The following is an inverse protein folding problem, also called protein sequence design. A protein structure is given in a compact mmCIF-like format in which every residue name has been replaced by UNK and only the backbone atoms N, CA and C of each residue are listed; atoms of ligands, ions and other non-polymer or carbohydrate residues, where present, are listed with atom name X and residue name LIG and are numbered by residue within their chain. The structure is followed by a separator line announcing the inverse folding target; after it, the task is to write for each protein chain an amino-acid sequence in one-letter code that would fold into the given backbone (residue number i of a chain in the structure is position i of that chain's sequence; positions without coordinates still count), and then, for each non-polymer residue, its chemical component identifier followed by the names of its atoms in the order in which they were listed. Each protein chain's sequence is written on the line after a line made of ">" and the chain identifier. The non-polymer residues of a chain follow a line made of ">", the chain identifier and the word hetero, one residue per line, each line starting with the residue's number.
data_IF_004439447628
#
_entry.id   IF_004439447628
#
_cell.length_a   1.000
_cell.length_b   1.000
_cell.length_c   1.000
_cell.angle_alpha   90.00
_cell.angle_beta   90.00
_cell.angle_gamma   90.00
#
_symmetry.space_group_name_H-M   'P 1'
#
loop_
_entity.id
_entity.type
_entity.pdbx_description
1 polymer ?
#
# COMPACT_ATOMS: atom_id res chain seq x y z
N UNK A 1 -19.77 -16.70 9.75
CA UNK A 1 -18.46 -16.85 9.12
C UNK A 1 -18.83 -18.86 8.62
N UNK A 2 -19.93 -18.75 7.81
CA UNK A 2 -19.32 -20.66 7.51
C UNK A 2 -18.76 -20.20 6.11
N UNK A 3 -17.38 -20.10 5.75
CA UNK A 3 -16.58 -20.83 5.11
C UNK A 3 -16.73 -22.38 5.35
N UNK A 4 -17.58 -22.92 4.80
CA UNK A 4 -17.76 -24.43 4.94
C UNK A 4 -16.31 -25.06 3.70
N UNK A 5 -15.68 -25.55 4.16
CA UNK A 5 -14.70 -26.39 3.20
C UNK A 5 -15.77 -27.60 3.07
N UNK A 6 -16.75 -27.39 2.56
CA UNK A 6 -17.10 -28.83 2.07
C UNK A 6 -16.63 -28.87 0.79
N UNK A 7 -16.25 -30.27 0.71
CA UNK A 7 -15.59 -31.09 -0.68
C UNK A 7 -16.75 -32.12 -1.26
N UNK A 8 -18.18 -31.54 -0.46
CA UNK A 8 -18.88 -32.52 -0.93
C UNK A 8 -20.14 -32.05 -2.69
N UNK A 9 -20.19 -33.50 -2.75
CA UNK A 9 -20.99 -33.01 -4.11
C UNK A 9 -22.14 -32.23 -4.42
N UNK A 10 -22.81 -31.97 -3.40
CA UNK A 10 -23.86 -30.32 -3.31
C UNK A 10 -23.32 -29.29 -3.10
N UNK A 11 -21.99 -29.07 -3.07
CA UNK A 11 -21.44 -28.14 -3.38
C UNK A 11 -21.19 -27.37 -4.62
N UNK A 12 -20.63 -28.65 -5.11
CA UNK A 12 -20.19 -28.35 -6.75
C UNK A 12 -21.85 -28.07 -7.53
N UNK A 13 -22.67 -28.78 -7.31
CA UNK A 13 -24.18 -28.56 -8.02
C UNK A 13 -24.59 -27.24 -7.40
N UNK A 14 -24.62 -26.68 -6.20
CA UNK A 14 -24.35 -25.23 -5.90
C UNK A 14 -23.62 -24.40 -6.83
N UNK A 15 -22.44 -24.25 -6.77
CA UNK A 15 -21.86 -23.59 -7.74
C UNK A 15 -22.25 -23.64 -9.45
N UNK A 16 -22.63 -24.81 -9.48
CA UNK A 16 -23.16 -25.06 -11.13
C UNK A 16 -24.19 -24.11 -11.81
N UNK A 17 -25.39 -24.80 -10.72
CA UNK A 17 -26.39 -23.59 -10.66
C UNK A 17 -26.58 -22.08 -10.25
N UNK A 18 -25.64 -21.74 -9.80
CA UNK A 18 -25.35 -20.21 -9.57
C UNK A 18 -26.00 -19.80 -7.89
N UNK A 19 -26.30 -20.86 -7.67
CA UNK A 19 -26.93 -20.53 -6.04
C UNK A 19 -25.44 -20.13 -5.01
N UNK A 20 -24.66 -19.98 -5.63
CA UNK A 20 -23.40 -19.75 -4.49
C UNK A 20 -22.72 -18.11 -5.17
N UNK A 21 -22.52 -17.30 -4.54
CA UNK A 21 -21.79 -15.78 -4.98
C UNK A 21 -20.09 -15.99 -4.59
N UNK A 22 -19.15 -15.44 -4.97
CA UNK A 22 -17.99 -14.82 -4.88
C UNK A 22 -17.92 -13.35 -4.30
N UNK A 23 -16.78 -12.94 -4.10
CA UNK A 23 -16.99 -11.40 -3.79
C UNK A 23 -15.76 -11.45 -2.84
N UNK A 24 -15.18 -10.04 -3.08
CA UNK A 24 -14.06 -9.29 -2.01
C UNK A 24 -14.66 -8.84 -0.99
N UNK A 25 -14.21 -7.75 -0.25
CA UNK A 25 -14.91 -6.86 0.69
C UNK A 25 -15.93 -5.73 0.15
N UNK A 26 -15.36 -5.64 -0.73
CA UNK A 26 -16.35 -4.89 -1.69
C UNK A 26 -17.81 -5.03 -1.97
N UNK A 27 -17.85 -6.12 -2.32
CA UNK A 27 -18.48 -6.79 -3.27
C UNK A 27 -19.55 -7.22 -1.70
N UNK A 28 -18.98 -7.91 -0.95
CA UNK A 28 -19.77 -7.94 0.72
C UNK A 28 -20.79 -7.03 1.11
N UNK A 29 -19.97 -5.65 0.57
CA UNK A 29 -20.56 -4.86 1.56
C UNK A 29 -21.78 -3.90 0.66
N UNK A 30 -21.53 -3.72 -1.21
CA UNK A 30 -22.19 -3.69 -1.75
C UNK A 30 -23.58 -5.02 -2.00
N UNK A 31 -23.19 -5.99 -1.82
CA UNK A 31 -24.66 -6.93 -1.56
C UNK A 31 -25.44 -6.33 -0.32
N UNK A 32 -24.51 -6.18 1.00
CA UNK A 32 -25.84 -6.22 2.33
C UNK A 32 -26.13 -4.95 2.07
N UNK A 33 -25.51 -3.83 1.44
CA UNK A 33 -25.90 -2.03 1.74
C UNK A 33 -27.23 -2.27 0.73
N UNK A 34 -26.91 -3.20 -0.43
CA UNK A 34 -28.64 -3.34 -1.22
C UNK A 34 -29.41 -4.25 -0.94
N UNK A 35 -29.45 -5.08 -0.21
CA UNK A 35 -29.95 -6.02 0.48
C UNK A 35 -29.98 -7.14 -0.54
N UNK A 36 -28.87 -7.34 -1.00
CA UNK A 36 -28.81 -8.97 -2.21
C UNK A 36 -29.28 -8.25 -3.36
N UNK A 37 -29.52 -7.17 -3.68
CA UNK A 37 -29.47 -6.66 -5.20
C UNK A 37 -28.53 -6.59 -6.42
N UNK A 38 -27.64 -6.15 -5.76
CA UNK A 38 -26.47 -5.80 -6.13
C UNK A 38 -25.24 -6.78 -5.88
N UNK A 39 -24.95 -7.48 -7.17
CA UNK A 39 -23.79 -8.69 -6.81
C UNK A 39 -22.59 -7.60 -7.76
N UNK A 40 -21.50 -6.97 -7.41
CA UNK A 40 -21.06 -6.23 -8.34
C UNK A 40 -19.40 -5.79 -7.22
N UNK A 41 -18.26 -5.49 -7.78
CA UNK A 41 -16.79 -5.25 -7.80
C UNK A 41 -16.81 -3.96 -8.52
N UNK A 42 -15.22 -3.55 -8.53
CA UNK A 42 -14.46 -2.93 -9.29
C UNK A 42 -13.23 -3.50 -9.77
N UNK A 43 -12.66 -3.12 -10.48
CA UNK A 43 -11.63 -3.20 -11.06
C UNK A 43 -10.32 -3.28 -10.52
N UNK A 44 -10.32 -2.64 -9.20
CA UNK A 44 -9.11 -2.58 -8.50
C UNK A 44 -8.75 -3.77 -8.00
N UNK A 45 -10.49 -4.12 -7.20
CA UNK A 45 -10.65 -5.00 -6.17
C UNK A 45 -10.43 -6.25 -7.06
N UNK A 46 -10.94 -6.45 -8.14
CA UNK A 46 -10.98 -7.13 -8.93
C UNK A 46 -9.41 -8.13 -9.69
N UNK A 47 -8.64 -6.80 -9.61
CA UNK A 47 -6.96 -7.57 -10.11
C UNK A 47 -6.05 -7.67 -9.26
N UNK A 48 -6.88 -7.87 -7.78
CA UNK A 48 -6.25 -8.33 -6.67
C UNK A 48 -6.66 -10.22 -6.15
N UNK A 49 -7.41 -10.77 -6.88
CA UNK A 49 -8.62 -12.50 -6.93
C UNK A 49 -7.09 -12.72 -7.57
N UNK A 50 -6.67 -12.54 -8.54
CA UNK A 50 -5.83 -13.46 -9.21
C UNK A 50 -6.44 -14.28 -10.36
N UNK A 51 -7.39 -13.81 -10.40
CA UNK A 51 -8.29 -14.49 -11.83
C UNK A 51 -8.97 -13.64 -12.91
N UNK A 52 -8.38 -12.01 -12.51
CA UNK A 52 -8.91 -11.15 -13.40
C UNK A 52 -8.12 -10.66 -14.14
N UNK A 53 -8.33 -10.73 -15.59
CA UNK A 53 -7.47 -10.01 -16.53
C UNK A 53 -7.21 -8.51 -16.64
N UNK A 54 -6.38 -7.85 -16.12
CA UNK A 54 -6.15 -6.54 -15.94
C UNK A 54 -6.28 -5.52 -17.05
N UNK A 55 -5.70 -6.51 -18.33
CA UNK A 55 -5.79 -5.66 -20.06
C UNK A 55 -6.86 -5.87 -20.67
N UNK A 56 -7.91 -7.12 -20.22
CA UNK A 56 -9.09 -7.31 -21.15
C UNK A 56 -10.27 -6.72 -20.03
N UNK A 57 -9.86 -6.55 -18.80
CA UNK A 57 -10.87 -5.96 -17.64
C UNK A 57 -12.22 -7.10 -17.69
N UNK A 58 -11.66 -8.30 -18.04
CA UNK A 58 -12.41 -9.15 -17.25
C UNK A 58 -12.16 -10.32 -16.84
N UNK A 59 -12.79 -11.51 -16.28
CA UNK A 59 -12.55 -12.57 -15.26
C UNK A 59 -11.75 -13.36 -16.50
N UNK A 60 -10.39 -14.30 -16.55
CA UNK A 60 -9.87 -14.96 -17.45
C UNK A 60 -10.54 -15.95 -17.33
N UNK A 61 -11.33 -16.35 -18.25
CA UNK A 61 -11.70 -17.65 -18.43
C UNK A 61 -10.68 -18.92 -17.83
N UNK A 62 -9.29 -18.95 -18.55
CA UNK A 62 -8.55 -20.06 -18.86
C UNK A 62 -8.05 -20.55 -17.05
N UNK A 63 -7.93 -19.01 -16.15
CA UNK A 63 -7.94 -19.62 -14.93
C UNK A 63 -9.18 -19.98 -14.26
N UNK A 64 -10.18 -19.69 -14.78
CA UNK A 64 -11.81 -20.22 -14.03
C UNK A 64 -12.19 -21.82 -14.27
N UNK A 65 -11.40 -21.54 -15.84
CA UNK A 65 -12.05 -23.08 -16.31
C UNK A 65 -10.45 -24.14 -15.76
N UNK A 66 -9.18 -23.94 -14.99
CA UNK A 66 -8.30 -24.54 -14.48
C UNK A 66 -8.91 -25.28 -13.34
N UNK A 67 -9.73 -24.12 -12.73
CA UNK A 67 -10.17 -24.23 -11.13
C UNK A 67 -11.50 -24.48 -10.78
N UNK A 68 -12.09 -24.59 -12.53
CA UNK A 68 -13.43 -24.86 -12.18
C UNK A 68 -14.59 -24.32 -11.78
N UNK A 69 -14.11 -23.32 -11.53
CA UNK A 69 -14.88 -21.83 -11.10
C UNK A 69 -16.38 -21.23 -11.96
N UNK A 70 -17.28 -21.42 -12.03
CA UNK A 70 -18.40 -20.99 -12.79
C UNK A 70 -18.21 -19.37 -13.30
N UNK A 71 -18.24 -18.16 -14.00
CA UNK A 71 -17.91 -17.44 -14.18
C UNK A 71 -19.46 -16.59 -13.62
N UNK A 72 -20.82 -17.23 -13.28
CA UNK A 72 -22.05 -16.39 -12.70
C UNK A 72 -21.83 -16.48 -11.62
N UNK A 73 -20.65 -17.31 -10.76
CA UNK A 73 -20.35 -17.06 -9.27
C UNK A 73 -19.80 -15.79 -9.10
N UNK A 74 -18.99 -14.85 -10.11
CA UNK A 74 -18.36 -13.86 -9.77
C UNK A 74 -19.04 -12.96 -10.03
N UNK A 75 -18.67 -11.26 -9.25
CA UNK A 75 -19.53 -10.10 -9.22
C UNK A 75 -19.18 -9.81 -10.42
N UNK A 76 -20.11 -8.55 -11.10
CA UNK A 76 -20.08 -7.67 -12.04
C UNK A 76 -19.05 -6.23 -11.80
N UNK A 77 -17.88 -6.88 -12.31
CA UNK A 77 -17.00 -5.56 -12.93
C UNK A 77 -17.52 -4.63 -13.17
N UNK A 78 -17.10 -3.25 -12.48
CA UNK A 78 -17.35 -1.69 -12.76
C UNK A 78 -16.36 -0.99 -12.62
N UNK A 79 -15.86 0.67 -13.33
CA UNK A 79 -15.10 1.16 -12.87
C UNK A 79 -15.05 1.44 -11.43
N UNK A 80 -14.15 1.99 -10.95
CA UNK A 80 -13.81 2.36 -9.74
C UNK A 80 -14.85 3.60 -8.73
N UNK A 81 -15.12 4.68 -10.34
CA UNK A 81 -16.36 5.43 -9.60
C UNK A 81 -17.22 5.26 -10.45
N UNK A 82 -18.60 5.63 -10.31
CA UNK A 82 -19.94 5.10 -10.68
C UNK A 82 -20.64 4.30 -9.66
N UNK A 83 -21.90 4.42 -10.46
CA UNK A 83 -23.53 4.05 -8.96
C UNK A 83 -23.24 2.48 -9.42
N UNK A 84 -22.87 1.85 -8.00
CA UNK A 84 -23.32 0.60 -8.19
C UNK A 84 -24.36 0.00 -7.96
N UNK A 85 -24.81 1.02 -7.08
CA UNK A 85 -26.30 0.37 -6.84
C UNK A 85 -26.75 1.70 -5.69
N UNK A 86 -28.12 1.39 -4.72
CA UNK A 86 -28.56 2.49 -3.86
C UNK A 86 -28.81 1.50 -2.73
N UNK A 87 -28.33 2.28 -1.29
CA UNK A 87 -28.85 1.84 -0.11
C UNK A 87 -30.15 1.64 0.11
N UNK A 88 -30.33 0.30 0.99
CA UNK A 88 -31.69 -0.03 1.36
C UNK A 88 -32.16 1.33 2.80
N UNK A 89 -33.60 1.63 2.28
CA UNK A 89 -33.98 2.78 2.84
C UNK A 89 -34.10 2.87 4.51
N UNK A 90 -34.31 1.39 4.69
CA UNK A 90 -34.46 1.04 6.11
C UNK A 90 -33.30 1.04 7.12
N UNK A 91 -32.22 1.37 6.34
CA UNK A 91 -30.57 1.23 7.16
C UNK A 91 -30.20 2.81 7.18
N UNK A 92 -30.75 3.96 6.48
CA UNK A 92 -30.14 5.16 6.81
C UNK A 92 -31.79 6.27 6.63
N UNK A 93 -32.65 5.87 6.65
CA UNK A 93 -34.23 6.48 6.23
C UNK A 93 -34.04 7.08 4.87
N UNK A 94 -32.94 6.86 4.37
CA UNK A 94 -33.57 7.33 2.90
C UNK A 94 -32.07 6.29 1.76
N UNK A 95 -32.67 6.24 0.24
CA UNK A 95 -31.86 5.28 -0.56
C UNK A 95 -30.58 6.47 -0.88
N UNK A 96 -29.46 6.21 -0.56
CA UNK A 96 -28.17 6.64 -0.57
C UNK A 96 -27.66 6.12 -1.85
N UNK A 97 -26.90 6.57 -2.65
CA UNK A 97 -26.56 5.71 -4.06
C UNK A 97 -24.72 5.09 -3.60
N UNK A 98 -24.23 4.19 -3.53
CA UNK A 98 -23.29 3.70 -3.32
C UNK A 98 -22.32 4.31 -4.78
N UNK A 99 -21.26 4.56 -4.60
CA UNK A 99 -20.97 5.60 -5.81
C UNK A 99 -20.02 5.65 -6.52
N UNK A 100 -19.01 5.18 -5.51
CA UNK A 100 -17.45 4.43 -5.23
C UNK A 100 -17.08 3.22 -4.49
N UNK A 101 -15.97 2.42 -5.20
CA UNK A 101 -15.69 1.02 -4.62
C UNK A 101 -14.22 1.08 -5.37
N UNK A 102 -13.20 1.14 -4.33
CA UNK A 102 -11.78 0.70 -4.48
C UNK A 102 -10.97 -0.27 -3.42
N UNK A 103 -9.79 -0.65 -3.75
CA UNK A 103 -9.17 -1.51 -3.21
C UNK A 103 -8.66 -0.13 -2.53
N UNK A 104 -8.27 -0.74 -0.96
CA UNK A 104 -7.83 0.48 0.03
C UNK A 104 -5.89 0.91 -0.22
N UNK A 105 -5.22 0.60 -1.23
CA UNK A 105 -3.82 1.13 -1.72
C UNK A 105 -4.41 1.83 -2.89
N UNK A 106 -5.03 1.75 -3.70
CA UNK A 106 -5.86 2.39 -5.05
C UNK A 106 -6.55 3.56 -4.35
N UNK A 107 -7.54 2.98 -3.60
CA UNK A 107 -8.20 4.72 -3.07
C UNK A 107 -6.94 5.32 -2.53
N UNK A 108 -5.87 5.06 -1.71
CA UNK A 108 -5.16 5.71 -1.09
C UNK A 108 -4.42 6.93 -2.05
N UNK A 109 -4.01 6.09 -3.12
CA UNK A 109 -3.51 6.45 -4.14
C UNK A 109 -4.47 8.09 -4.96
N UNK A 110 -5.77 7.60 -5.12
CA UNK A 110 -6.41 8.17 -5.11
C UNK A 110 -6.60 9.40 -4.82
N UNK A 111 -6.52 9.13 -3.37
CA UNK A 111 -6.94 9.81 -2.17
C UNK A 111 -5.50 11.04 -1.96
N UNK A 112 -4.55 10.42 -2.51
CA UNK A 112 -3.24 11.10 -2.44
C UNK A 112 -3.19 12.31 -4.04
N UNK A 113 -4.58 12.25 -4.82
CA UNK A 113 -4.33 12.64 -5.98
C UNK A 113 -3.06 12.43 -6.57
N UNK A 114 -2.38 11.16 -6.79
CA UNK A 114 -1.47 10.56 -7.77
C UNK A 114 -1.88 10.52 -9.18
N UNK A 115 -2.37 11.01 -9.86
CA UNK A 115 -3.50 11.10 -11.06
C UNK A 115 -2.50 11.01 -12.24
N UNK A 116 -1.27 11.76 -12.15
CA UNK A 116 -0.32 11.21 -12.96
C UNK A 116 0.54 10.52 -13.12
N UNK A 117 1.24 9.77 -14.26
CA UNK A 117 2.30 8.64 -14.01
C UNK A 117 3.70 9.11 -13.32
N UNK A 118 3.95 8.53 -12.80
CA UNK A 118 5.34 8.71 -11.68
C UNK A 118 5.05 9.66 -10.54
N UNK A 119 3.35 9.74 -10.08
CA UNK A 119 3.66 10.21 -8.76
C UNK A 119 3.02 9.15 -7.96
N UNK A 120 3.69 9.26 -6.93
CA UNK A 120 3.83 8.24 -5.59
C UNK A 120 3.60 8.22 -4.29
N UNK A 121 2.76 7.38 -3.96
CA UNK A 121 2.33 7.38 -2.29
C UNK A 121 3.42 6.28 -1.81
N UNK A 122 3.26 6.58 -0.48
CA UNK A 122 3.62 5.90 0.27
C UNK A 122 2.71 5.35 2.02
N UNK A 123 2.30 4.82 2.02
CA UNK A 123 1.23 4.61 3.37
C UNK A 123 2.31 4.26 4.40
N UNK A 124 2.58 4.35 5.46
CA UNK A 124 3.17 4.03 6.60
C UNK A 124 2.25 3.27 7.91
N UNK A 125 1.62 2.49 7.65
CA UNK A 125 1.54 1.21 8.91
C UNK A 125 2.22 0.30 9.05
N UNK A 126 1.85 -0.92 9.79
CA UNK A 126 2.38 -2.13 10.33
C UNK A 126 3.43 -2.15 9.37
N UNK A 127 3.52 -2.14 8.29
CA UNK A 127 3.99 -2.16 7.12
C UNK A 127 4.16 -0.96 6.70
N UNK A 128 4.89 -0.87 4.80
CA UNK A 128 4.44 0.33 3.95
C UNK A 128 3.99 -0.34 2.70
N UNK A 129 3.08 0.79 2.09
CA UNK A 129 2.56 -0.42 0.81
C UNK A 129 2.99 1.32 -0.03
N UNK A 130 3.61 1.11 -0.93
CA UNK A 130 4.10 2.10 -1.81
C UNK A 130 3.43 1.61 -3.10
N UNK A 131 2.95 3.17 -3.77
CA UNK A 131 1.71 2.69 -5.17
C UNK A 131 2.65 3.64 -6.18
N UNK A 132 2.80 3.83 -7.51
CA UNK A 132 3.48 4.28 -8.14
C UNK A 132 2.87 4.52 -9.15
N UNK A 133 1.72 5.46 -9.82
CA UNK A 133 0.85 5.59 -11.22
C UNK A 133 1.77 5.32 -12.55
N UNK A 134 1.45 4.04 -13.10
CA UNK A 134 2.15 3.93 -14.38
C UNK A 134 1.25 4.72 -15.35
N UNK A 135 0.84 5.17 -15.79
CA UNK A 135 -0.02 5.38 -16.40
C UNK A 135 -0.96 4.57 -17.35
N UNK A 136 -0.75 4.20 -18.66
CA UNK A 136 -1.72 3.40 -19.37
C UNK A 136 -0.88 2.40 -19.70
N UNK A 137 0.62 2.25 -18.81
CA UNK A 137 1.53 0.94 -18.79
C UNK A 137 1.26 0.32 -17.74
N UNK A 138 0.80 -0.64 -18.08
CA UNK A 138 0.83 -2.06 -17.36
C UNK A 138 2.42 -2.41 -17.39
N UNK A 139 3.25 -2.47 -16.42
CA UNK A 139 4.78 -2.22 -16.49
C UNK A 139 5.14 -3.76 -15.67
N UNK A 140 5.13 -4.65 -16.35
CA UNK A 140 5.41 -6.11 -15.59
C UNK A 140 7.11 -5.84 -15.14
N UNK A 141 7.07 -6.22 -13.50
CA UNK A 141 8.13 -6.00 -12.76
C UNK A 141 9.22 -7.37 -12.46
N UNK A 142 10.20 -7.48 -13.00
CA UNK A 142 10.98 -8.73 -12.90
C UNK A 142 11.95 -8.35 -11.24
N UNK A 143 11.44 -7.82 -10.85
CA UNK A 143 11.91 -7.62 -9.05
C UNK A 143 10.81 -8.08 -8.33
N UNK A 144 9.85 -8.32 -8.89
CA UNK A 144 8.67 -8.75 -7.87
C UNK A 144 7.99 -8.01 -7.51
N UNK A 145 8.00 -6.77 -8.35
CA UNK A 145 6.62 -5.37 -7.46
C UNK A 145 5.51 -6.31 -8.08
N UNK A 146 4.02 -5.83 -7.92
CA UNK A 146 2.92 -5.86 -8.43
C UNK A 146 2.65 -5.04 -9.83
N UNK A 147 2.09 -5.36 -10.43
CA UNK A 147 1.66 -4.36 -11.79
C UNK A 147 -0.34 -4.86 -11.25
N UNK A 148 -0.70 -4.02 -10.87
CA UNK A 148 -2.42 -3.30 -10.71
C UNK A 148 -3.19 -2.42 -11.36
N UNK A 149 -4.31 -2.45 -11.23
CA UNK A 149 -5.00 -1.52 -11.78
C UNK A 149 -5.09 -0.12 -10.71
N UNK A 150 -4.81 1.20 -11.06
CA UNK A 150 -4.87 2.52 -10.47
C UNK A 150 -6.46 2.82 -10.43
N UNK A 151 -6.93 3.44 -9.34
CA UNK A 151 -8.46 3.74 -9.64
C UNK A 151 -8.62 5.04 -10.30
N UNK A 152 -9.69 5.03 -11.10
CA UNK A 152 -9.92 6.08 -12.44
C UNK A 152 -11.33 6.96 -11.50
N UNK A 153 -11.49 7.90 -12.22
CA UNK A 153 -12.98 8.93 -11.85
C UNK A 153 -13.59 8.91 -13.25
N UNK A 154 -13.26 8.52 -14.21
CA UNK A 154 -13.79 8.56 -15.67
C UNK A 154 -13.77 7.66 -16.47
N UNK A 155 -13.05 6.26 -15.99
CA UNK A 155 -13.62 5.29 -16.34
C UNK A 155 -12.21 4.62 -16.87
N UNK A 156 -11.40 5.93 -17.69
CA UNK A 156 -9.78 5.57 -18.51
C UNK A 156 -9.65 4.40 -17.42
N UNK A 157 -8.44 3.27 -17.78
CA UNK A 157 -8.03 2.47 -17.23
C UNK A 157 -6.33 3.00 -17.11
N UNK A 158 -5.63 3.47 -15.83
CA UNK A 158 -4.35 3.55 -15.49
C UNK A 158 -3.72 2.11 -14.95
N UNK A 159 -2.35 2.49 -14.72
CA UNK A 159 -2.21 1.40 -14.08
C UNK A 159 -0.95 1.92 -12.89
N UNK A 160 -0.94 0.98 -11.60
CA UNK A 160 0.05 1.18 -10.66
C UNK A 160 1.35 0.35 -10.55
N UNK A 161 2.54 0.37 -10.42
CA UNK A 161 3.32 -0.52 -9.62
C UNK A 161 2.77 -0.34 -8.15
N UNK A 162 3.16 -1.36 -7.44
CA UNK A 162 2.57 -1.55 -6.15
C UNK A 162 4.14 -2.98 -5.61
N UNK A 163 4.75 -1.75 -4.40
CA UNK A 163 5.95 -2.53 -3.62
C UNK A 163 5.57 -2.23 -2.01
N UNK A 164 5.51 -3.64 -1.47
CA UNK A 164 5.32 -4.02 0.09
C UNK A 164 6.54 -3.79 1.03
N UNK A 165 6.78 -3.08 1.90
CA UNK A 165 7.63 -3.29 3.12
C UNK A 165 6.50 -4.32 4.20
N UNK A 166 7.34 -5.23 4.34
CA UNK A 166 6.21 -6.63 5.38
C UNK A 166 6.41 -5.77 7.04
N UNK A 167 7.81 -5.05 7.25
CA UNK A 167 7.90 -4.51 8.77
C UNK A 167 8.84 -3.38 8.58
N UNK A 168 7.42 -2.75 9.38
CA UNK A 168 7.54 -0.98 9.53
C UNK A 168 7.50 -0.12 10.65
N UNK A 169 5.72 -0.23 10.57
CA UNK A 169 5.60 0.48 12.48
C UNK A 169 5.88 -0.88 13.49
N UNK A 170 6.01 -2.02 12.72
CA UNK A 170 5.59 -3.24 13.39
C UNK A 170 7.39 -3.10 14.16
N UNK A 171 8.31 -3.06 13.35
CA UNK A 171 9.88 -2.75 14.25
C UNK A 171 9.62 -1.90 15.27
N UNK A 172 8.65 -1.15 15.37
CA UNK A 172 8.36 0.35 16.68
C UNK A 172 7.39 -0.22 17.34
N UNK A 173 6.50 -1.04 17.37
CA UNK A 173 5.84 -2.04 17.93
C UNK A 173 6.67 -2.95 18.85
N UNK A 174 7.43 -3.57 18.05
CA UNK A 174 8.07 -4.58 18.47
C UNK A 174 9.20 -4.10 19.73
N UNK A 175 9.63 -2.75 19.35
CA UNK A 175 10.81 -1.93 20.65
C UNK A 175 10.11 -1.49 21.85
N UNK A 176 8.63 -1.36 21.48
CA UNK A 176 7.67 -0.95 22.70
C UNK A 176 7.36 -1.95 23.41
N UNK A 177 6.73 -2.91 23.09
CA UNK A 177 6.09 -3.70 23.42
C UNK A 177 7.08 -4.92 23.76
N UNK A 178 7.88 -5.48 23.38
CA UNK A 178 8.30 -6.54 23.35
C UNK A 178 10.05 -6.23 24.15
N UNK A 179 10.77 -5.33 23.30
CA UNK A 179 12.19 -4.69 24.06
C UNK A 179 11.77 -3.73 24.97
N UNK A 180 10.97 -2.74 25.15
CA UNK A 180 10.66 -1.98 26.55
C UNK A 180 11.70 -1.17 26.35
N UNK A 181 11.86 -0.67 24.92
CA UNK A 181 13.03 0.61 24.79
C UNK A 181 12.13 2.23 25.04
N UNK A 182 10.67 2.07 24.67
CA UNK A 182 9.98 3.41 24.60
C UNK A 182 8.31 3.00 25.42
N UNK A 183 7.80 4.06 25.72
CA UNK A 183 6.32 3.49 26.16
C UNK A 183 5.22 4.14 25.09
N UNK A 184 5.43 4.62 24.29
CA UNK A 184 4.75 5.01 23.11
C UNK A 184 5.57 5.23 21.93
N UNK A 185 4.75 4.92 20.06
CA UNK A 185 5.58 5.27 19.30
C UNK A 185 5.62 6.22 19.22
N UNK A 186 4.91 7.35 19.52
CA UNK A 186 5.79 8.95 19.25
C UNK A 186 6.73 9.48 20.14
N UNK A 187 7.33 8.22 21.12
CA UNK A 187 8.31 8.86 21.60
C UNK A 187 9.87 8.67 20.89
N UNK A 188 9.70 7.65 20.05
CA UNK A 188 10.55 7.62 18.95
C UNK A 188 11.28 9.09 18.09
N UNK A 189 10.60 9.58 17.63
CA UNK A 189 11.20 11.36 17.64
C UNK A 189 12.04 11.67 18.53
N UNK A 190 11.21 11.66 19.48
CA UNK A 190 12.41 12.46 20.33
C UNK A 190 14.01 12.01 20.94
N UNK A 191 13.54 10.66 20.56
CA UNK A 191 15.01 9.69 21.03
C UNK A 191 15.99 9.43 19.91
N UNK A 192 15.23 9.42 18.74
CA UNK A 192 16.48 9.58 17.67
C UNK A 192 16.67 11.11 17.10
N UNK A 193 16.07 12.20 17.77
CA UNK A 193 16.55 13.49 17.37
C UNK A 193 18.14 13.79 18.99
N UNK A 194 17.76 13.09 19.65
CA UNK A 194 18.62 12.90 20.86
C UNK A 194 19.70 12.40 20.61
N UNK A 195 20.36 11.79 19.38
CA UNK A 195 21.48 11.78 19.02
C UNK A 195 21.68 12.04 17.69
N UNK A 196 23.04 12.64 17.43
CA UNK A 196 23.61 12.62 16.09
C UNK A 196 23.40 12.26 14.97
N UNK A 197 23.62 10.58 14.88
CA UNK A 197 23.37 9.71 14.05
C UNK A 197 23.20 8.11 14.60
N UNK A 198 23.28 7.01 13.81
CA UNK A 198 23.28 5.66 15.26
C UNK A 198 24.60 5.18 15.14
N UNK A 199 25.52 6.27 15.34
CA UNK A 199 26.73 5.79 15.79
C UNK A 199 27.14 4.42 15.18
N UNK A 200 26.48 3.67 13.84
CA UNK A 200 27.05 3.08 12.81
C UNK A 200 25.85 2.21 13.00
N UNK A 201 25.09 1.93 13.61
CA UNK A 201 24.18 1.02 14.06
C UNK A 201 23.20 0.91 12.92
N UNK A 202 22.55 -0.49 12.00
CA UNK A 202 22.03 -0.40 11.43
C UNK A 202 20.90 -1.50 12.18
N UNK A 203 19.51 -1.72 11.32
CA UNK A 203 18.74 -2.84 12.00
C UNK A 203 18.21 -3.04 10.96
N UNK A 204 17.78 -4.28 10.31
CA UNK A 204 17.47 -4.88 9.23
C UNK A 204 15.93 -5.62 9.94
N UNK A 205 14.52 -5.36 9.89
CA UNK A 205 13.67 -5.57 10.52
C UNK A 205 12.84 -6.77 9.70
N UNK A 206 13.73 -7.52 9.23
CA UNK A 206 13.68 -9.15 8.19
C UNK A 206 12.39 -10.22 9.50
N UNK A 207 11.79 -9.50 10.15
CA UNK A 207 11.19 -10.74 11.28
C UNK A 207 10.28 -11.93 10.46
N UNK A 208 10.18 -11.79 9.44
CA UNK A 208 9.15 -12.60 8.96
C UNK A 208 9.60 -12.62 7.30
N UNK A 209 11.31 -12.72 7.17
CA UNK A 209 11.73 -12.57 5.75
C UNK A 209 11.47 -11.04 5.42
N UNK A 210 12.48 -10.94 4.54
CA UNK A 210 12.53 -9.71 3.44
C UNK A 210 11.70 -9.64 2.51
N UNK A 211 10.57 -8.73 1.65
CA UNK A 211 10.30 -9.00 0.77
C UNK A 211 10.79 -8.02 -0.40
N UNK A 212 10.28 -7.52 -1.62
CA UNK A 212 11.08 -6.40 -2.51
C UNK A 212 11.92 -5.35 -2.30
N UNK A 213 13.36 -5.68 -2.88
CA UNK A 213 13.78 -6.24 -3.94
C UNK A 213 14.15 -7.25 -3.93
N UNK A 214 14.38 -7.94 -2.35
CA UNK A 214 15.22 -9.06 -2.31
C UNK A 214 14.55 -10.42 -2.31
N UNK A 215 13.03 -10.75 -1.71
CA UNK A 215 12.48 -12.03 -1.80
C UNK A 215 13.49 -12.64 -0.80
N UNK A 216 14.04 -12.58 0.00
CA UNK A 216 14.24 -14.11 1.18
C UNK A 216 13.40 -14.09 2.39
N UNK A 217 12.36 -14.96 2.37
CA UNK A 217 11.73 -15.86 3.55
C UNK A 217 12.86 -16.16 4.49
N UNK A 218 13.86 -16.49 4.12
CA UNK A 218 14.40 -17.25 5.13
C UNK A 218 15.73 -15.84 5.88
N UNK A 219 15.41 -14.89 5.60
CA UNK A 219 16.05 -13.53 6.32
C UNK A 219 16.06 -13.39 7.86
N UNK A 220 16.37 -13.33 8.90
CA UNK A 220 15.64 -12.74 9.96
C UNK A 220 15.90 -11.10 10.54
N UNK A 221 15.45 -11.00 11.66
CA UNK A 221 16.10 -9.42 12.11
C UNK A 221 17.06 -9.17 12.58
N UNK A 222 17.88 -8.34 11.66
CA UNK A 222 19.95 -8.42 11.95
C UNK A 222 19.83 -7.25 12.56
N UNK A 223 20.79 -6.61 13.70
CA UNK A 223 21.52 -5.36 14.29
C UNK A 223 22.96 -5.63 13.97
N UNK A 224 23.24 -4.84 13.47
CA UNK A 224 24.59 -4.69 12.93
C UNK A 224 25.49 -3.60 13.18
N UNK A 225 26.88 -3.06 13.48
CA UNK A 225 27.82 -1.96 14.22
C UNK A 225 27.26 -1.59 15.27
N UNK A 226 27.43 -2.39 16.15
CA UNK A 226 27.13 -2.37 17.51
C UNK A 226 28.78 -2.53 18.23
N UNK A 227 28.82 -0.88 18.89
CA UNK A 227 30.30 -0.89 19.62
C UNK A 227 29.92 -0.49 20.95
N UNK A 228 30.73 -0.48 22.34
CA UNK A 228 30.55 -0.46 23.30
C UNK A 228 29.91 0.89 23.50
N UNK A 229 29.90 2.17 22.86
CA UNK A 229 29.62 3.50 22.74
C UNK A 229 28.11 3.63 22.49
N UNK A 230 27.25 2.38 22.20
CA UNK A 230 25.88 2.51 21.11
C UNK A 230 24.86 2.26 22.90
N UNK A 231 24.15 3.36 22.66
CA UNK A 231 23.03 3.30 23.30
C UNK A 231 21.38 3.06 23.02
N UNK A 232 20.48 3.51 23.61
CA UNK A 232 19.29 2.62 23.24
C UNK A 232 18.62 3.93 21.99
N UNK A 233 19.19 4.77 22.08
CA UNK A 233 18.81 6.14 21.17
C UNK A 233 19.22 5.56 19.84
N UNK A 234 20.42 5.16 19.43
CA UNK A 234 20.28 4.82 18.41
C UNK A 234 20.21 3.51 17.75
N UNK A 235 19.51 2.72 18.53
CA UNK A 235 18.70 1.71 18.16
C UNK A 235 17.22 1.90 17.84
N UNK A 236 16.48 2.69 18.77
CA UNK A 236 15.36 4.01 17.91
C UNK A 236 15.41 4.36 16.74
N UNK A 237 16.53 5.02 16.46
CA UNK A 237 17.02 5.68 15.53
C UNK A 237 17.23 5.16 14.34
N UNK A 238 17.84 3.94 14.23
CA UNK A 238 18.26 2.74 12.97
C UNK A 238 16.77 2.23 13.21
N UNK A 239 16.11 2.17 13.38
CA UNK A 239 14.50 1.05 13.41
C UNK A 239 13.81 2.15 12.97
N UNK A 240 13.74 3.89 13.26
CA UNK A 240 13.35 4.32 12.11
C UNK A 240 14.37 4.83 10.95
N UNK A 241 15.14 4.75 10.62
CA UNK A 241 15.95 4.94 9.04
C UNK A 241 15.79 3.68 8.66
N UNK A 242 15.54 2.58 9.38
CA UNK A 242 15.01 1.44 8.58
C UNK A 242 14.25 1.50 7.20
N UNK A 243 13.28 2.35 7.53
CA UNK A 243 11.93 2.38 7.29
C UNK A 243 12.15 3.38 6.02
N UNK A 244 13.29 4.27 5.93
CA UNK A 244 13.72 4.90 4.78
C UNK A 244 14.53 4.48 4.00
N UNK A 245 15.62 3.31 4.46
CA UNK A 245 16.04 2.68 3.50
C UNK A 245 15.00 1.84 2.95
N UNK A 246 14.41 0.84 3.24
CA UNK A 246 13.44 0.04 2.54
C UNK A 246 12.12 0.43 1.59
N UNK A 247 11.89 1.88 1.83
CA UNK A 247 11.22 2.56 0.97
C UNK A 247 12.23 3.01 -0.24
N UNK A 248 13.31 3.76 0.18
CA UNK A 248 14.06 4.16 -1.38
C UNK A 248 14.91 2.82 -1.88
N UNK A 249 15.10 1.04 -1.47
CA UNK A 249 15.35 0.33 -2.16
C UNK A 249 14.30 -0.30 -3.33
N UNK A 250 12.73 0.07 -2.89
CA UNK A 250 11.71 -0.27 -3.72
C UNK A 250 11.24 1.16 -4.37
N UNK A 251 11.96 2.58 -4.01
CA UNK A 251 11.57 3.27 -5.02
C UNK A 251 12.58 3.25 -6.05
N UNK A 252 13.47 2.86 -6.08
CA UNK A 252 14.77 2.76 -7.00
C UNK A 252 14.06 1.62 -7.86
N UNK A 253 13.58 0.47 -7.91
CA UNK A 253 13.55 -0.64 -8.66
C UNK A 253 12.32 0.07 -9.64
N UNK A 254 11.02 0.83 -8.81
CA UNK A 254 9.81 1.58 -9.53
C UNK A 254 10.45 1.96 -10.57
N UNK A 255 11.36 3.13 -10.56
CA UNK A 255 11.95 3.91 -11.29
C UNK A 255 12.61 3.36 -12.53
N UNK A 256 13.21 2.34 -12.30
CA UNK A 256 14.33 1.48 -13.34
C UNK A 256 13.24 0.67 -13.78
N UNK A 257 12.23 -0.05 -13.62
CA UNK A 257 11.22 -0.26 -13.97
C UNK A 257 10.22 0.28 -14.77
N UNK A 258 10.09 1.10 -14.44
CA UNK A 258 8.76 2.30 -15.27
C UNK A 258 9.67 3.02 -16.44
N UNK A 259 10.89 3.12 -16.17
CA UNK A 259 11.52 4.25 -16.67
C UNK A 259 11.23 5.76 -16.24
N UNK A 260 10.09 6.24 -15.03
CA UNK A 260 10.00 7.46 -14.98
C UNK A 260 10.85 7.37 -13.78
N UNK A 261 11.19 9.01 -13.77
CA UNK A 261 11.42 9.44 -12.55
C UNK A 261 10.82 10.04 -10.80
N UNK A 262 10.86 9.29 -9.96
CA UNK A 262 10.26 10.26 -9.10
C UNK A 262 10.75 11.75 -8.95
N UNK A 263 9.80 12.28 -8.31
CA UNK A 263 10.14 13.60 -8.18
C UNK A 263 9.70 14.34 -6.66
N UNK A 264 8.80 13.20 -6.65
CA UNK A 264 8.17 13.63 -5.03
C UNK A 264 7.42 12.31 -4.37
N UNK A 265 7.12 12.13 -3.20
CA UNK A 265 6.72 11.08 -2.38
C UNK A 265 5.81 11.85 -1.47
N UNK A 266 4.46 11.53 -1.67
CA UNK A 266 3.22 11.78 -1.12
C UNK A 266 3.23 10.65 0.51
N UNK A 267 2.99 10.88 1.15
CA UNK A 267 2.95 9.95 2.81
C UNK A 267 1.28 10.10 3.31
N UNK A 268 1.03 9.00 3.93
CA UNK A 268 0.44 9.01 4.90
C UNK A 268 -0.10 8.14 5.74
N UNK A 269 -0.68 7.56 6.60
CA UNK A 269 -0.64 6.79 7.61
C UNK A 269 0.09 6.94 8.94
N UNK A 270 -0.16 5.98 9.98
CA UNK A 270 0.00 6.80 11.35
C UNK A 270 1.62 7.24 11.65
N UNK A 271 2.26 6.49 11.03
CA UNK A 271 4.10 6.90 10.79
C UNK A 271 4.74 8.33 9.99
N UNK A 272 3.65 8.60 9.40
CA UNK A 272 3.99 9.56 8.61
C UNK A 272 3.97 11.14 9.39
N UNK A 273 3.19 10.66 10.57
CA UNK A 273 3.51 11.94 11.68
C UNK A 273 4.69 12.06 11.85
N UNK A 274 5.83 10.92 12.59
CA UNK A 274 6.81 11.57 12.70
C UNK A 274 7.86 12.13 11.31
N UNK A 275 8.56 13.53 12.34
CA UNK A 275 8.94 14.46 11.19
C UNK A 275 10.59 14.22 11.26
N UNK A 276 10.60 13.32 11.88
CA UNK A 276 12.17 12.74 12.10
C UNK A 276 12.16 11.54 11.01
N UNK A 277 11.42 11.11 10.54
CA UNK A 277 11.66 10.11 9.92
C UNK A 277 11.02 10.27 8.62
N UNK A 278 10.62 11.19 8.55
CA UNK A 278 9.86 11.84 7.05
C UNK A 278 11.21 12.85 6.88
N UNK A 279 11.85 13.42 7.60
CA UNK A 279 13.09 14.34 6.85
C UNK A 279 13.98 13.67 6.53
N UNK A 280 14.55 12.09 7.56
CA UNK A 280 15.20 11.07 6.88
C UNK A 280 14.78 10.84 5.64
N UNK A 281 13.73 10.17 5.34
CA UNK A 281 12.75 9.74 3.99
C UNK A 281 13.45 10.31 3.04
N UNK A 282 13.21 12.05 2.74
CA UNK A 282 13.57 12.89 2.14
C UNK A 282 15.03 12.93 1.60
N UNK A 283 15.68 12.96 2.63
CA UNK A 283 17.24 13.01 3.02
C UNK A 283 17.39 11.62 1.66
N UNK A 284 17.37 10.52 2.38
CA UNK A 284 17.63 8.89 1.87
C UNK A 284 17.31 8.94 0.45
N UNK A 285 15.81 9.72 0.30
CA UNK A 285 15.47 9.45 -1.88
C UNK A 285 15.99 10.91 -2.30
N UNK A 286 16.39 11.72 -1.89
CA UNK A 286 16.93 12.81 -2.72
C UNK A 286 16.12 13.65 -3.12
N UNK A 287 14.74 13.41 -2.57
CA UNK A 287 13.04 13.81 -3.32
C UNK A 287 12.68 14.83 -1.94
N UNK A 288 11.43 15.59 -2.53
CA UNK A 288 10.39 16.18 -1.34
C UNK A 288 9.88 15.19 -0.77
N UNK A 289 9.29 15.10 0.10
CA UNK A 289 8.29 14.27 0.81
C UNK A 289 7.02 15.42 1.11
N UNK A 290 5.98 14.91 0.74
CA UNK A 290 4.82 15.76 1.37
C UNK A 290 3.75 15.05 2.03
N UNK A 291 3.36 15.70 3.21
CA UNK A 291 2.42 15.33 4.10
C UNK A 291 1.42 15.97 3.81
N UNK A 292 -0.07 15.41 3.61
CA UNK A 292 -1.61 15.93 3.58
C UNK A 292 -1.92 16.39 4.92
N UNK A 293 -2.78 17.32 5.14
CA UNK A 293 -3.53 17.28 6.44
C UNK A 293 -4.39 16.61 6.68
N UNK A 294 -5.31 15.26 5.56
CA UNK A 294 -5.85 14.46 6.29
C UNK A 294 -5.24 13.21 5.81
N UNK A 295 -3.70 12.51 6.57
CA UNK A 295 -3.60 11.40 6.94
C UNK A 295 -4.52 10.22 6.31
N UNK A 296 -6.11 10.10 6.55
CA UNK A 296 -7.21 8.82 6.23
C UNK A 296 -7.30 8.75 4.72
N UNK A 297 -6.27 8.58 3.90
CA UNK A 297 -6.08 8.98 2.22
C UNK A 297 -6.90 7.89 1.94
N UNK A 298 -6.71 6.70 2.36
CA UNK A 298 -7.75 5.70 1.92
C UNK A 298 -9.36 6.30 2.03
N UNK A 299 -9.75 6.62 2.93
CA UNK A 299 -11.08 6.69 3.11
C UNK A 299 -11.69 8.06 2.29
N UNK A 300 -10.80 8.84 2.52
CA UNK A 300 -10.45 10.30 1.00
C UNK A 300 -10.60 10.04 0.29
N UNK A 301 -10.15 8.91 -0.40
CA UNK A 301 -10.16 8.30 -2.13
C UNK A 301 -11.03 7.82 -2.67
N UNK A 302 -11.69 6.94 -1.17
CA UNK A 302 -13.19 6.02 -1.57
C UNK A 302 -13.97 7.54 -1.88
N UNK A 303 -13.90 8.46 -0.77
CA UNK A 303 -15.33 9.53 -0.75
C UNK A 303 -14.95 10.33 -1.95
N UNK A 304 -13.73 10.97 -3.06
CA UNK A 304 -13.51 11.45 -3.89
C UNK A 304 -14.23 10.57 -5.09
N UNK A 305 -14.02 9.59 -5.68
CA UNK A 305 -14.37 8.53 -6.37
C UNK A 305 -16.56 8.41 -6.04
N UNK A 306 -16.50 8.71 -5.09
CA UNK A 306 -18.06 8.71 -4.95
C UNK A 306 -18.98 9.95 -5.41
N UNK A 307 -17.75 11.13 -4.86
CA UNK A 307 -18.49 12.76 -4.66
C UNK A 307 -18.52 12.88 -6.27
N UNK A 308 -17.38 12.72 -7.77
CA UNK A 308 -17.17 12.97 -8.62
C UNK A 308 -18.14 12.24 -9.39
N UNK A 309 -18.80 10.83 -8.88
CA UNK A 309 -19.83 9.82 -9.47
C UNK A 309 -21.09 10.06 -9.43
N UNK A 310 -21.46 11.24 -8.13
CA UNK A 310 -22.63 12.01 -7.87
C UNK A 310 -22.62 13.66 -8.42
N UNK A 311 -21.29 13.89 -8.97
CA UNK A 311 -21.48 15.35 -9.43
C UNK A 311 -21.13 16.21 -8.60
N UNK A 312 -20.31 16.18 -6.98
CA UNK A 312 -20.08 16.56 -5.81
C UNK A 312 -18.91 17.89 -6.57
N UNK A 313 -18.21 16.88 -6.76
CA UNK A 313 -16.85 17.13 -7.72
C UNK A 313 -16.87 17.42 -8.90
N UNK A 314 -16.55 18.33 -9.91
CA UNK A 314 -16.50 18.23 -11.18
C UNK A 314 -15.82 17.05 -12.06
N UNK A 315 -14.83 16.99 -11.53
CA UNK A 315 -13.50 15.83 -11.88
C UNK A 315 -12.68 15.61 -11.03
N UNK A 316 -11.07 15.07 -11.15
CA UNK A 316 -9.72 15.02 -10.53
C UNK A 316 -9.37 16.27 -10.48
N UNK A 317 -9.31 17.41 -11.11
CA UNK A 317 -8.31 18.30 -10.90
C UNK A 317 -9.12 19.27 -9.69
N UNK A 318 -10.99 19.42 -9.53
CA UNK A 318 -11.59 20.09 -8.58
C UNK A 318 -11.09 18.83 -7.44
N UNK A 319 -10.94 17.71 -7.16
CA UNK A 319 -10.48 16.93 -6.55
C UNK A 319 -8.74 17.00 -5.77
N UNK A 320 -8.09 17.37 -7.06
CA UNK A 320 -6.68 17.64 -6.55
C UNK A 320 -6.83 19.67 -6.11
N UNK A 321 -7.77 20.19 -6.39
CA UNK A 321 -7.68 21.65 -5.76
C UNK A 321 -7.98 21.65 -4.06
N UNK A 322 -8.59 20.96 -3.66
CA UNK A 322 -8.85 20.22 -2.27
C UNK A 322 -8.02 19.60 -1.33
N UNK A 323 -6.66 18.75 -1.99
CA UNK A 323 -5.89 18.00 -1.31
C UNK A 323 -5.23 19.38 -1.03
N UNK A 324 -4.99 19.21 0.93
CA UNK A 324 -4.46 20.02 1.35
C UNK A 324 -3.09 19.80 1.98
N UNK A 325 -2.24 20.47 1.78
CA UNK A 325 -0.59 20.24 1.75
C UNK A 325 -0.58 20.45 3.44
N UNK A 326 -0.02 19.54 4.53
CA UNK A 326 0.39 19.99 5.85
C UNK A 326 1.86 20.64 5.65
N UNK A 327 2.68 19.67 5.34
CA UNK A 327 4.07 19.84 5.38
C UNK A 327 4.82 19.41 3.93
N UNK A 328 6.15 19.91 3.51
CA UNK A 328 7.11 19.54 2.98
C UNK A 328 8.26 19.23 3.73
N UNK A 329 8.68 17.95 3.07
CA UNK A 329 10.24 17.90 3.95
C UNK A 329 11.07 17.77 2.86
N UNK A 330 11.80 18.80 2.66
CA UNK A 330 12.62 19.18 1.77
C UNK A 330 14.20 18.17 1.69
N UNK A 331 15.12 17.27 0.94
CA UNK A 331 16.47 16.59 1.02
C UNK A 331 17.28 17.92 1.01
N UNK A 332 18.03 17.63 2.32
CA UNK A 332 19.08 18.49 2.84
C UNK A 332 20.73 17.81 2.80
N UNK A 333 20.40 16.74 2.99
CA UNK A 333 21.87 15.33 2.86
C UNK A 333 22.52 15.76 1.60
N UNK A 334 23.62 16.06 2.42
CA UNK A 334 25.09 15.45 1.11
C UNK A 334 24.66 14.53 0.20
N UNK A 335 24.91 14.34 -1.03
CA UNK A 335 25.21 13.15 -1.67
C UNK A 335 25.98 12.16 -1.27
N UNK A 336 27.18 12.57 -0.87
CA UNK A 336 28.45 11.85 -0.01
C UNK A 336 27.67 11.21 1.11
N UNK A 337 26.95 11.69 2.19
CA UNK A 337 26.50 11.35 3.17
C UNK A 337 25.00 10.10 2.88
N UNK A 338 24.71 10.27 1.83
CA UNK A 338 23.39 9.53 1.02
C UNK A 338 23.98 8.78 0.84
N UNK A 339 24.80 8.79 -0.25
CA UNK A 339 25.62 7.67 -0.34
C UNK A 339 26.65 6.55 0.49
N UNK A 340 27.25 6.90 1.68
CA UNK A 340 27.62 6.41 3.15
C UNK A 340 26.24 5.48 3.45
N UNK A 341 25.58 5.96 4.00
CA UNK A 341 24.58 5.18 4.53
C UNK A 341 24.02 4.63 3.50
N UNK A 342 23.38 4.54 2.63
CA UNK A 342 23.03 3.49 1.69
C UNK A 342 23.78 2.44 1.27
N UNK A 343 24.99 2.69 1.40
CA UNK A 343 25.77 1.59 0.80
C UNK A 343 25.96 0.93 2.18
N UNK A 344 25.87 1.52 3.28
CA UNK A 344 26.04 0.68 5.24
C UNK A 344 25.09 -0.16 4.82
N UNK A 345 24.09 0.37 4.77
CA UNK A 345 22.45 -0.10 4.49
C UNK A 345 22.30 -1.57 3.96
N UNK A 346 23.44 -1.34 2.29
CA UNK A 346 22.74 -2.70 1.70
C UNK A 346 23.59 -3.78 2.15
N UNK A 347 25.10 -3.28 2.58
CA UNK A 347 25.91 -4.49 3.39
C UNK A 347 25.39 -5.07 4.66
N UNK A 348 24.43 -4.34 5.37
CA UNK A 348 23.14 -4.62 6.54
C UNK A 348 22.42 -5.70 5.83
N UNK A 349 21.70 -5.50 4.97
CA UNK A 349 20.59 -6.35 4.62
C UNK A 349 21.24 -7.76 3.97
N UNK A 350 22.25 -7.67 3.81
CA UNK A 350 23.50 -8.59 3.38
C UNK A 350 24.00 -9.74 4.54
N UNK A 351 23.86 -9.28 5.46
CA UNK A 351 24.10 -10.20 6.35
C UNK A 351 22.78 -10.49 7.33
N UNK A 352 21.92 -9.93 6.66
CA UNK A 352 20.28 -10.70 7.53
C UNK A 352 19.79 -12.15 6.49
N UNK A 353 20.38 -12.45 5.51
CA UNK A 353 20.44 -13.32 4.26
C UNK A 353 20.51 -14.84 4.43
N UNK A 354 19.53 -15.60 4.55
CA UNK A 354 19.58 -16.77 4.48
C UNK A 354 20.12 -17.45 5.72
N UNK A 355 19.13 -16.79 6.64
CA UNK A 355 19.45 -17.13 8.48
C UNK A 355 19.23 -18.22 9.01
N UNK A 356 17.80 -18.50 8.35
CA UNK A 356 17.37 -19.87 8.79
C UNK A 356 17.77 -20.90 7.87
N UNK A 357 17.94 -21.97 8.37
CA UNK A 357 18.31 -23.13 7.75
C UNK A 357 17.45 -24.08 7.24
N UNK A 358 16.95 -24.65 6.29
CA UNK A 358 16.04 -25.72 7.15
C UNK A 358 15.93 -27.15 6.86
#
# INVERSE_FOLDING_TARGET
>A
RDLVRSRGLGDVYKRQNGDLAFGTIDTWLIWNLTRGEVHATDYTNASRTMMFDIHKLDWDQKILDYFKIPKNMLPKVKPSSGIFGYTEVGMFGESIPIAGAAGDQQAALFGQCCFDAGEVKNTYGTGCFLLMNTGEKAVTSENGLLTTIAASADGTVQYALEGSIFVAGAAIQWLRDEMRMIRKAADTERYATAVEDTAGVYLVPAFTGIGAPYWDPYARGTVVGITRGCKKEHFIRAALESMAYQTNDILKVMEEESGVQIRTLKVDGGASNNNFLMQFQSDILGVDVLRPQCVETTALGAAYLAGIAVGYWEDVEDVRANWALSRTFHADMSDEKRQHLLKGWKKAVGRAFEWVED
#
